data_IF_823785960359
#
_entry.id   IF_823785960359
#
_cell.length_a   1.000
_cell.length_b   1.000
_cell.length_c   1.000
_cell.angle_alpha   90.00
_cell.angle_beta   90.00
_cell.angle_gamma   90.00
#
_symmetry.space_group_name_H-M   'P 1'
#
loop_
_entity.id
_entity.type
_entity.pdbx_description
1 polymer ?
#
# COMPACT_ATOMS: atom_id res chain seq x y z
N UNK A 1 -11.14 1.31 -48.17
CA UNK A 1 -10.01 1.37 -47.15
C UNK A 1 -10.01 1.06 -45.72
N UNK A 2 -10.12 0.40 -44.95
CA UNK A 2 -10.43 -0.10 -43.79
C UNK A 2 -8.66 -0.10 -43.02
N UNK A 3 -9.13 0.80 -42.31
CA UNK A 3 -7.62 0.78 -41.42
C UNK A 3 -7.93 -0.16 -40.02
N UNK A 4 -7.35 -1.20 -40.14
CA UNK A 4 -7.58 -2.54 -38.91
C UNK A 4 -6.17 -1.89 -38.27
N UNK A 5 -5.80 -1.14 -37.28
CA UNK A 5 -5.14 -0.91 -36.42
C UNK A 5 -4.81 -2.27 -35.50
N UNK A 6 -3.87 -3.16 -36.19
CA UNK A 6 -3.45 -4.18 -35.20
C UNK A 6 -2.77 -3.67 -34.44
N UNK A 7 -2.91 -3.69 -33.27
CA UNK A 7 -2.52 -3.34 -31.87
C UNK A 7 -0.84 -4.41 -31.89
N UNK A 8 0.01 -4.15 -32.63
CA UNK A 8 1.11 -4.62 -32.67
C UNK A 8 2.11 -4.50 -31.32
N UNK A 9 1.19 -3.73 -30.20
CA UNK A 9 2.27 -4.30 -28.93
C UNK A 9 2.69 -6.01 -28.15
N UNK A 10 3.36 -6.13 -28.24
CA UNK A 10 4.10 -7.21 -27.84
C UNK A 10 3.50 -7.51 -26.35
N UNK A 11 3.23 -8.68 -25.76
CA UNK A 11 2.39 -9.00 -24.22
C UNK A 11 3.72 -8.65 -23.32
N UNK A 12 5.31 -8.38 -23.69
CA UNK A 12 6.47 -8.00 -22.76
C UNK A 12 6.86 -6.43 -22.49
N UNK A 13 6.09 -5.89 -22.25
CA UNK A 13 6.20 -4.95 -21.29
C UNK A 13 5.04 -4.11 -20.38
N UNK A 14 4.19 -4.86 -19.94
CA UNK A 14 3.13 -4.97 -18.56
C UNK A 14 3.90 -3.84 -17.63
N UNK A 15 4.09 -2.81 -17.06
CA UNK A 15 4.94 -2.05 -16.29
C UNK A 15 4.25 -2.71 -14.61
N UNK A 16 5.00 -3.68 -14.06
CA UNK A 16 4.29 -4.47 -13.16
C UNK A 16 4.06 -3.44 -12.01
N UNK A 17 2.43 -4.28 -11.93
CA UNK A 17 1.90 -3.57 -10.68
C UNK A 17 2.11 -4.34 -9.36
N UNK A 18 2.62 -3.04 -8.69
CA UNK A 18 3.17 -3.65 -7.31
C UNK A 18 2.11 -3.02 -5.81
N UNK A 19 1.25 -3.92 -5.39
CA UNK A 19 0.63 -3.64 -4.62
C UNK A 19 1.17 -2.82 -3.22
N UNK A 20 0.65 -1.51 -2.58
CA UNK A 20 1.61 -1.40 -1.55
C UNK A 20 1.75 -1.40 0.15
N UNK A 21 1.09 -2.96 0.27
CA UNK A 21 1.60 -4.23 1.12
C UNK A 21 2.59 -4.84 1.07
N UNK A 22 3.09 -4.31 -0.17
CA UNK A 22 4.26 -5.30 -1.05
C UNK A 22 5.61 -4.08 -0.97
N UNK A 23 4.98 -2.98 -1.57
CA UNK A 23 5.76 -1.94 -1.51
C UNK A 23 6.83 -1.40 -0.16
N UNK A 24 6.25 -1.37 1.06
CA UNK A 24 6.25 -0.99 2.24
C UNK A 24 7.42 -2.38 2.48
N UNK A 25 7.54 -2.95 2.43
CA UNK A 25 8.31 -4.47 2.20
C UNK A 25 9.83 -4.50 1.43
N UNK A 26 9.50 -4.61 0.16
CA UNK A 26 10.13 -4.43 -0.71
C UNK A 26 11.41 -3.37 -0.47
N UNK A 27 11.05 -2.47 -0.11
CA UNK A 27 11.88 -0.82 0.63
C UNK A 27 11.95 -0.86 1.79
N UNK A 28 11.90 -1.54 2.33
CA UNK A 28 12.59 -2.41 3.72
C UNK A 28 12.40 -1.47 5.24
N UNK A 29 11.32 -1.09 4.99
CA UNK A 29 10.59 0.20 5.70
C UNK A 29 10.18 -0.73 7.29
N UNK A 30 10.34 -0.30 8.09
CA UNK A 30 10.16 -1.07 9.44
C UNK A 30 8.75 -0.98 9.97
N UNK A 31 8.11 -0.19 9.48
CA UNK A 31 6.54 0.10 9.32
C UNK A 31 5.60 -0.68 7.93
N UNK A 32 4.38 -1.16 8.60
CA UNK A 32 3.61 -1.60 7.28
C UNK A 32 3.22 -0.74 6.25
N UNK A 33 2.01 -0.98 5.81
CA UNK A 33 1.60 -0.22 4.38
C UNK A 33 0.41 0.37 5.40
N UNK A 34 -0.05 0.24 6.08
CA UNK A 34 -0.92 1.73 7.03
C UNK A 34 -0.03 3.06 7.36
N UNK A 35 0.95 2.70 7.66
CA UNK A 35 1.80 4.15 7.88
C UNK A 35 2.53 4.58 6.61
N UNK A 36 2.55 3.83 5.25
CA UNK A 36 2.98 3.92 4.20
C UNK A 36 1.84 4.76 3.65
N UNK A 37 0.72 4.77 3.62
CA UNK A 37 -0.68 5.30 3.07
C UNK A 37 -0.89 6.88 3.72
N UNK A 38 -0.92 6.88 5.30
CA UNK A 38 0.05 7.99 5.86
C UNK A 38 0.33 9.05 5.45
N UNK A 39 1.82 8.71 5.23
CA UNK A 39 2.50 9.49 4.91
C UNK A 39 2.37 10.04 3.67
N UNK A 40 1.87 9.00 2.75
CA UNK A 40 1.44 9.58 1.37
C UNK A 40 0.61 10.37 1.21
N UNK A 41 -0.80 10.31 1.87
CA UNK A 41 -1.69 11.52 2.11
C UNK A 41 -0.92 12.32 2.37
N UNK A 42 -0.34 12.58 3.31
CA UNK A 42 0.34 13.63 4.22
C UNK A 42 0.96 14.66 2.74
N UNK A 43 1.90 13.73 2.30
CA UNK A 43 2.78 14.68 1.08
C UNK A 43 1.98 14.69 -0.19
N UNK A 44 0.53 14.83 0.11
CA UNK A 44 -0.84 14.59 -1.10
C UNK A 44 -0.59 13.86 -2.20
N UNK A 45 -0.23 12.92 -2.01
CA UNK A 45 0.20 12.15 -3.07
C UNK A 45 -1.24 11.49 -3.86
N UNK A 46 -2.02 10.93 -2.59
CA UNK A 46 -3.24 9.98 -2.55
C UNK A 46 -4.28 10.61 -1.71
N UNK A 47 -5.17 10.44 -2.16
CA UNK A 47 -6.66 10.72 -1.30
C UNK A 47 -6.75 10.59 -0.12
N UNK A 48 -8.12 10.90 1.03
CA UNK A 48 -8.38 10.38 1.74
C UNK A 48 -8.82 8.77 1.76
N UNK A 49 -9.23 8.49 0.11
CA UNK A 49 -9.77 6.94 -0.09
C UNK A 49 -8.29 5.98 -0.45
N UNK A 50 -7.60 6.26 -0.20
CA UNK A 50 -6.33 5.93 -0.74
C UNK A 50 -6.52 5.74 -2.30
N UNK A 51 -7.02 6.73 -3.07
CA UNK A 51 -6.24 7.06 -4.88
C UNK A 51 -5.95 8.15 -5.00
N UNK A 52 -5.00 7.73 -6.40
CA UNK A 52 -3.83 8.01 -6.22
C UNK A 52 -4.59 9.72 -7.33
N UNK A 53 -3.83 10.94 -6.96
CA UNK A 53 -3.92 12.01 -7.72
C UNK A 53 -4.02 12.16 -8.99
N UNK A 54 -4.52 12.23 -9.81
CA UNK A 54 -4.33 12.13 -11.83
C UNK A 54 -2.98 12.88 -12.01
N UNK A 55 -2.04 13.78 -11.20
CA UNK A 55 -1.16 14.33 -11.93
C UNK A 55 -0.35 13.17 -11.97
N UNK A 56 0.04 12.15 -10.50
CA UNK A 56 1.09 11.47 -10.50
C UNK A 56 0.78 10.10 -10.78
N UNK A 57 -0.71 9.99 -11.52
CA UNK A 57 -1.12 8.72 -12.08
C UNK A 57 -0.39 8.84 -14.12
N UNK A 58 -0.68 9.89 -14.32
CA UNK A 58 -0.32 10.77 -15.46
C UNK A 58 1.00 10.84 -16.16
N UNK A 59 1.88 11.06 -14.51
CA UNK A 59 3.43 10.57 -14.66
C UNK A 59 4.03 9.72 -14.28
N UNK A 60 2.82 8.57 -14.43
CA UNK A 60 3.64 6.65 -14.74
C UNK A 60 4.05 6.63 -13.01
N UNK A 61 3.79 7.17 -11.84
CA UNK A 61 4.23 6.54 -10.65
C UNK A 61 3.12 5.85 -10.04
N UNK A 62 1.99 6.36 -10.06
CA UNK A 62 0.63 5.24 -9.80
C UNK A 62 -0.12 4.65 -11.13
N UNK A 63 -1.07 3.50 -10.57
CA UNK A 63 -1.89 3.36 -11.37
C UNK A 63 -3.28 2.79 -10.58
N UNK A 64 -4.09 3.89 -10.90
CA UNK A 64 -5.59 3.08 -10.20
C UNK A 64 -6.29 2.52 -10.58
N UNK A 65 -6.54 1.08 -9.79
CA UNK A 65 -7.10 -0.13 -10.45
C UNK A 65 -8.90 -0.19 -9.65
N UNK A 66 -9.68 -1.45 -10.08
CA UNK A 66 -10.31 -1.44 -9.53
C UNK A 66 -10.94 -3.05 -9.20
N UNK A 67 -11.05 -3.58 -8.39
CA UNK A 67 -12.25 -5.05 -8.53
C UNK A 67 -13.83 -4.99 -7.87
N UNK A 68 -14.17 -6.03 -8.56
CA UNK A 68 -15.69 -5.96 -8.28
C UNK A 68 -15.96 -6.71 -6.96
N UNK A 69 -16.38 -6.25 -6.24
CA UNK A 69 -17.38 -7.10 -5.30
C UNK A 69 -18.16 -7.96 -5.31
N UNK A 70 -18.60 -9.23 -4.60
CA UNK A 70 -19.51 -10.08 -4.68
C UNK A 70 -20.78 -9.43 -4.82
N UNK A 71 -20.84 -8.25 -4.26
CA UNK A 71 -22.40 -7.48 -4.24
C UNK A 71 -22.43 -6.54 -5.71
N UNK A 72 -21.35 -6.72 -6.27
CA UNK A 72 -21.72 -5.87 -7.62
C UNK A 72 -20.89 -4.55 -7.41
N UNK A 73 -20.48 -4.04 -5.94
CA UNK A 73 -19.76 -2.65 -5.87
C UNK A 73 -18.18 -3.17 -6.39
N UNK A 74 -17.81 -1.71 -6.26
CA UNK A 74 -16.59 -1.73 -7.21
C UNK A 74 -15.26 -0.65 -6.05
N UNK A 75 -14.35 -1.66 -5.47
CA UNK A 75 -13.65 -1.49 -4.72
C UNK A 75 -12.00 -1.11 -5.55
N UNK A 76 -11.68 0.72 -5.52
CA UNK A 76 -10.88 1.25 -5.97
C UNK A 76 -9.52 0.95 -5.61
N UNK A 77 -8.58 0.56 -5.67
CA UNK A 77 -7.19 0.15 -5.32
C UNK A 77 -6.17 0.77 -6.00
N UNK A 78 -5.16 1.71 -5.74
CA UNK A 78 -4.08 1.99 -5.61
C UNK A 78 -3.09 1.31 -5.97
N UNK A 79 -1.91 1.24 -7.04
CA UNK A 79 -1.11 0.36 -7.08
C UNK A 79 0.19 1.16 -7.42
N UNK A 80 1.52 0.84 -7.53
CA UNK A 80 2.80 1.54 -7.80
C UNK A 80 3.22 0.99 -9.02
N UNK A 81 3.40 1.94 -9.63
CA UNK A 81 3.90 1.52 -11.51
C UNK A 81 5.27 1.16 -11.64
N UNK A 82 6.02 0.01 -11.33
CA UNK A 82 7.28 -0.29 -11.97
C UNK A 82 8.47 0.27 -11.29
N UNK A 83 9.51 0.67 -11.05
CA UNK A 83 10.60 0.47 -10.56
C UNK A 83 10.29 2.28 -10.62
N UNK A 84 10.01 3.36 -11.27
CA UNK A 84 10.16 4.64 -11.29
C UNK A 84 9.29 4.64 -10.38
N UNK A 85 8.10 3.95 -10.24
CA UNK A 85 7.10 4.70 -8.94
C UNK A 85 7.27 3.91 -7.78
N UNK A 86 8.75 3.04 -7.81
CA UNK A 86 9.16 2.45 -6.16
C UNK A 86 10.00 3.78 -5.98
N UNK A 87 11.17 3.75 -6.58
CA UNK A 87 11.77 5.08 -6.37
C UNK A 87 11.43 6.58 -5.81
N UNK A 88 10.19 6.49 -6.22
CA UNK A 88 9.50 8.07 -6.03
C UNK A 88 8.68 7.99 -5.07
N UNK A 89 8.46 6.43 -4.51
CA UNK A 89 8.07 6.57 -2.86
C UNK A 89 9.19 6.51 -1.86
N UNK A 90 10.12 6.18 -2.56
CA UNK A 90 11.45 6.03 -1.61
C UNK A 90 11.62 7.34 -1.46
N UNK A 91 12.13 8.06 -2.46
CA UNK A 91 12.81 9.23 -2.06
C UNK A 91 11.66 10.37 -1.22
N UNK A 92 10.09 10.26 -1.50
CA UNK A 92 9.35 11.18 -0.81
C UNK A 92 9.37 10.78 0.47
N UNK A 93 9.41 9.35 0.68
CA UNK A 93 9.34 8.39 1.84
C UNK A 93 10.60 9.29 3.06
N UNK A 94 11.70 8.97 2.55
CA UNK A 94 12.70 9.22 3.07
C UNK A 94 13.00 10.33 3.07
N UNK A 95 12.48 11.51 2.48
CA UNK A 95 12.45 12.78 2.93
C UNK A 95 11.33 13.00 3.92
N UNK A 96 10.05 12.72 4.06
CA UNK A 96 9.47 12.44 5.33
C UNK A 96 9.79 12.19 6.27
N UNK A 97 10.71 11.05 6.62
CA UNK A 97 11.18 10.48 7.34
C UNK A 97 12.60 11.42 8.23
N UNK A 98 13.60 12.08 7.35
CA UNK A 98 13.85 12.72 7.85
C UNK A 98 13.81 14.35 9.01
N UNK A 99 12.56 14.40 8.33
CA UNK A 99 11.74 15.67 9.12
C UNK A 99 11.10 14.93 10.38
N UNK A 100 10.13 13.85 10.11
CA UNK A 100 9.68 13.42 11.01
C UNK A 100 9.70 12.14 11.31
N UNK A 101 10.79 11.69 12.08
CA UNK A 101 11.30 10.74 12.95
C UNK A 101 9.84 9.71 13.54
N UNK A 102 9.73 8.81 12.30
CA UNK A 102 8.56 7.72 13.06
C UNK A 102 8.80 6.93 14.51
N UNK A 103 8.34 7.92 15.62
CA UNK A 103 8.47 7.14 17.38
C UNK A 103 8.50 5.72 17.56
N UNK A 104 9.92 5.46 17.79
CA UNK A 104 10.20 4.06 17.90
C UNK A 104 9.50 3.90 18.84
N UNK A 105 7.77 3.33 18.66
CA UNK A 105 6.40 2.45 19.16
C UNK A 105 7.51 0.87 19.67
N UNK A 106 7.47 1.07 21.37
CA UNK A 106 7.38 -0.13 22.17
C UNK A 106 6.66 -1.12 21.49
N UNK A 107 6.88 -1.99 20.31
CA UNK A 107 5.98 -3.60 20.30
C UNK A 107 5.53 -3.94 21.81
N UNK A 108 4.53 -3.70 22.19
CA UNK A 108 3.85 -4.38 23.24
C UNK A 108 3.46 -5.98 22.98
N UNK A 109 4.34 -6.84 22.72
CA UNK A 109 4.32 -8.22 22.69
C UNK A 109 2.61 -8.74 23.45
N UNK A 110 1.48 -8.57 22.77
CA UNK A 110 0.08 -9.01 23.69
C UNK A 110 0.79 -10.52 23.62
N UNK A 111 1.22 -10.66 25.25
CA UNK A 111 1.65 -11.88 25.86
C UNK A 111 -0.24 -11.99 25.51
N UNK A 112 -0.19 -13.86 25.26
CA UNK A 112 -1.61 -14.65 25.88
C UNK A 112 -1.74 -14.96 26.65
N UNK A 113 -1.63 -14.35 27.81
CA UNK A 113 -1.97 -14.70 29.29
C UNK A 113 -2.85 -16.16 29.04
N UNK A 114 -2.58 -17.07 28.95
CA UNK A 114 -3.58 -18.59 29.28
C UNK A 114 -3.45 -18.83 30.16
N UNK A 115 -3.95 -18.04 31.33
CA UNK A 115 -3.75 -18.49 32.66
C UNK A 115 -5.44 -19.39 32.74
N UNK A 116 -4.80 -20.41 32.71
CA UNK A 116 -5.14 -21.91 33.52
C UNK A 116 -6.55 -21.77 34.43
N UNK A 117 -7.63 -21.52 34.00
CA UNK A 117 -9.33 -21.39 34.72
C UNK A 117 -9.03 -22.48 35.94
N UNK A 118 -8.10 -22.76 37.07
CA UNK A 118 -8.42 -23.28 38.13
C UNK A 118 -9.61 -23.10 39.24
N UNK A 119 -10.54 -23.44 38.42
CA UNK A 119 -11.84 -23.82 39.47
C UNK A 119 -11.43 -24.81 41.24
N UNK A 120 -10.73 -24.09 41.88
CA UNK A 120 -11.23 -24.76 43.37
C UNK A 120 -12.46 -24.28 43.80
N UNK A 121 -13.55 -25.45 43.20
CA UNK A 121 -14.64 -25.50 44.19
C UNK A 121 -14.15 -25.92 46.11
N UNK A 122 -13.94 -25.04 46.71
CA UNK A 122 -14.40 -25.21 47.94
C UNK A 122 -15.38 -24.58 48.62
N UNK A 123 -15.86 -25.30 48.99
CA UNK A 123 -17.46 -24.77 50.17
C UNK A 123 -17.90 -26.37 50.40
N UNK A 124 -17.60 -26.08 51.63
CA UNK A 124 -17.97 -26.65 52.73
C UNK A 124 -18.53 -27.67 53.31
#
# INVERSE_FOLDING_TARGET
>A
MEYFYVNDNPPEYRPTKLNMKSVSKILGYKFGYKTLYRILRERNLIDQYNIAFDEYIAEGYFVSDYHEMPNGYKHFQTYVLGQRGLEFIKKTVDAYLNINPIPKGKRTTCKKDNDEFALTDDVS
#
